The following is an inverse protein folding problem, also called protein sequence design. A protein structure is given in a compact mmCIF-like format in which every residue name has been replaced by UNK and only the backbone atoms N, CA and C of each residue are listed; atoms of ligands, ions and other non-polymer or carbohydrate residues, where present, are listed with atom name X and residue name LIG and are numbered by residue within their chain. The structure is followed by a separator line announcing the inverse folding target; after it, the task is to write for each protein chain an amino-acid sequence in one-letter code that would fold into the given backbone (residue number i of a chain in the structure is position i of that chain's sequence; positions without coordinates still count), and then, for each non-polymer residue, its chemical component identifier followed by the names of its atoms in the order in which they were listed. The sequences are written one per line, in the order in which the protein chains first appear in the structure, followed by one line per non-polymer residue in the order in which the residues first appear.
data_IF_004831944495
#
_entry.id   IF_004831944495
#
_cell.length_a   1.000
_cell.length_b   1.000
_cell.length_c   1.000
_cell.angle_alpha   90.00
_cell.angle_beta   90.00
_cell.angle_gamma   90.00
#
_symmetry.space_group_name_H-M   'P 1'
#
loop_
_entity.id
_entity.type
_entity.pdbx_description
1 polymer ?
#
# COMPACT_ATOMS: atom_id res chain seq x y z
N UNK A 1 -15.22 -2.20 12.95
CA UNK A 1 -15.94 -2.58 11.19
C UNK A 1 -16.02 -0.85 10.97
N UNK A 2 -17.08 -1.02 11.81
CA UNK A 2 -17.60 0.66 11.21
C UNK A 2 -17.22 1.58 11.58
N UNK A 3 -16.33 1.84 11.82
CA UNK A 3 -15.18 2.99 12.14
C UNK A 3 -14.12 2.88 10.80
N UNK A 4 -13.88 1.86 10.61
CA UNK A 4 -13.05 1.53 9.54
C UNK A 4 -13.57 1.80 8.30
N UNK A 5 -14.99 1.35 7.85
CA UNK A 5 -15.66 2.07 6.65
C UNK A 5 -15.99 3.45 6.65
N UNK A 6 -16.38 3.87 7.76
CA UNK A 6 -16.96 5.07 7.49
C UNK A 6 -15.15 5.96 7.28
N UNK A 7 -13.81 5.70 7.73
CA UNK A 7 -12.68 6.05 7.54
C UNK A 7 -12.11 5.62 6.10
N UNK A 8 -12.66 4.69 5.14
CA UNK A 8 -12.75 4.62 3.81
C UNK A 8 -13.63 5.24 3.00
N UNK A 9 -14.66 5.36 3.40
CA UNK A 9 -15.36 6.20 2.71
C UNK A 9 -15.28 7.86 2.67
N UNK A 10 -14.74 7.99 3.52
CA UNK A 10 -13.85 9.40 3.75
C UNK A 10 -12.88 9.82 3.18
N UNK A 11 -12.16 8.79 2.89
CA UNK A 11 -10.91 8.74 2.02
C UNK A 11 -11.51 8.68 0.41
N UNK A 12 -12.16 7.60 0.33
CA UNK A 12 -12.80 7.73 -1.41
C UNK A 12 -13.33 9.40 -1.24
N UNK A 13 -14.08 9.31 -1.15
CA UNK A 13 -14.66 10.51 -0.93
C UNK A 13 -14.36 11.80 -1.53
N UNK A 14 -12.97 12.33 -0.34
CA UNK A 14 -12.27 12.92 -0.45
C UNK A 14 -10.67 13.16 -1.36
N UNK A 15 -10.81 11.74 -2.65
CA UNK A 15 -10.60 11.98 -3.51
C UNK A 15 -10.97 11.57 -4.78
N UNK A 16 -12.72 11.38 -4.98
CA UNK A 16 -13.39 11.07 -6.11
C UNK A 16 -12.45 12.44 -7.13
N UNK A 17 -12.97 13.50 -6.09
CA UNK A 17 -13.04 14.97 -7.28
C UNK A 17 -11.62 14.81 -7.56
N UNK A 18 -10.55 14.82 -7.81
CA UNK A 18 -9.33 14.59 -8.16
C UNK A 18 -9.16 13.52 -9.11
N UNK A 19 -9.64 12.56 -9.19
CA UNK A 19 -9.51 11.20 -9.89
C UNK A 19 -10.40 11.79 -11.22
N UNK A 20 -11.82 12.55 -11.09
CA UNK A 20 -12.50 13.07 -12.09
C UNK A 20 -12.03 13.95 -12.38
N UNK A 21 -11.24 15.02 -11.90
CA UNK A 21 -10.36 15.95 -12.95
C UNK A 21 -9.48 15.16 -13.66
N UNK A 22 -8.28 14.41 -13.13
CA UNK A 22 -7.57 13.61 -14.04
C UNK A 22 -7.97 12.95 -15.21
N UNK A 23 -9.50 12.47 -15.21
CA UNK A 23 -9.94 11.57 -15.82
C UNK A 23 -10.28 12.71 -16.93
N UNK A 24 -10.96 13.88 -16.58
CA UNK A 24 -11.17 14.83 -17.73
C UNK A 24 -9.90 15.20 -18.26
N UNK A 25 -8.65 15.35 -17.39
CA UNK A 25 -7.69 16.29 -18.03
C UNK A 25 -6.91 14.85 -18.47
N UNK A 26 -6.52 13.74 -18.82
CA UNK A 26 -6.38 12.59 -19.85
C UNK A 26 -7.66 12.16 -20.43
N UNK A 27 -8.30 12.28 -20.75
CA UNK A 27 -9.39 11.75 -21.31
C UNK A 27 -9.54 9.79 -21.08
N UNK A 28 -9.55 9.28 -19.35
CA UNK A 28 -9.91 8.03 -19.60
C UNK A 28 -11.28 7.95 -18.98
N UNK A 29 -11.38 6.67 -18.39
CA UNK A 29 -12.88 6.23 -18.28
C UNK A 29 -13.47 7.20 -17.10
N UNK A 30 -14.99 7.63 -16.94
CA UNK A 30 -15.06 7.74 -15.52
C UNK A 30 -14.85 6.72 -14.62
N UNK A 31 -14.36 7.68 -13.57
CA UNK A 31 -13.81 6.50 -11.77
C UNK A 31 -15.36 6.05 -11.22
N UNK A 32 -16.30 6.65 -11.92
CA UNK A 32 -17.87 6.21 -10.88
C UNK A 32 -18.07 4.83 -11.64
N UNK A 33 -17.13 4.39 -12.26
CA UNK A 33 -17.66 2.93 -12.86
C UNK A 33 -16.81 2.11 -12.69
N UNK A 34 -16.09 2.15 -11.60
CA UNK A 34 -15.24 1.77 -10.93
C UNK A 34 -15.95 1.05 -9.79
N UNK A 35 -15.58 -0.43 -9.68
CA UNK A 35 -16.26 -1.48 -8.71
C UNK A 35 -15.84 -0.79 -7.20
N UNK A 36 -17.05 -0.87 -5.96
CA UNK A 36 -16.89 -0.11 -4.83
C UNK A 36 -16.63 -1.47 -3.85
N UNK A 37 -15.61 -0.71 -2.97
CA UNK A 37 -14.72 -1.73 -2.09
C UNK A 37 -15.75 -1.87 -0.85
N UNK A 38 -16.63 -1.33 -0.46
CA UNK A 38 -17.72 -1.59 0.74
C UNK A 38 -18.75 -2.51 0.10
N UNK A 39 -19.46 -1.82 -1.30
CA UNK A 39 -20.52 -2.69 -1.92
C UNK A 39 -20.42 -3.99 -1.62
N UNK A 40 -18.91 -4.84 -2.59
CA UNK A 40 -18.11 -5.74 -2.25
C UNK A 40 -18.05 -6.56 -1.17
N UNK A 41 -17.26 -5.57 0.31
CA UNK A 41 -16.89 -5.89 1.91
C UNK A 41 -18.32 -6.85 2.21
N UNK A 42 -19.53 -5.62 1.77
CA UNK A 42 -20.55 -5.97 2.52
C UNK A 42 -21.28 -7.60 1.84
N UNK A 43 -20.89 -8.07 0.47
CA UNK A 43 -21.56 -9.09 -0.20
C UNK A 43 -20.66 -10.21 0.06
N UNK A 44 -19.29 -10.58 0.72
CA UNK A 44 -18.20 -11.61 0.73
C UNK A 44 -17.45 -11.27 2.16
N UNK A 45 -18.72 -10.27 3.24
CA UNK A 45 -17.73 -10.32 4.59
C UNK A 45 -17.33 -11.44 4.92
N UNK A 46 -18.49 -12.42 5.30
CA UNK A 46 -18.33 -14.14 5.95
C UNK A 46 -17.37 -14.31 5.16
N UNK A 47 -17.25 -14.43 3.76
CA UNK A 47 -16.35 -15.27 2.70
C UNK A 47 -14.60 -14.73 3.24
N UNK A 48 -14.22 -13.45 3.61
CA UNK A 48 -13.17 -12.94 3.83
C UNK A 48 -12.84 -12.89 5.25
N UNK A 49 -13.77 -13.30 6.63
CA UNK A 49 -13.51 -13.99 7.55
C UNK A 49 -13.49 -15.06 7.59
N UNK A 50 -13.94 -16.16 6.82
CA UNK A 50 -13.36 -17.44 7.20
C UNK A 50 -12.19 -17.48 6.52
N UNK A 51 -12.05 -17.06 5.32
CA UNK A 51 -10.07 -17.36 4.41
C UNK A 51 -8.71 -16.60 5.65
N UNK A 52 -9.69 -15.97 6.09
CA UNK A 52 -9.04 -14.80 7.09
C UNK A 52 -8.01 -16.05 8.10
N UNK A 53 -9.80 -16.50 9.13
CA UNK A 53 -8.94 -17.57 9.99
C UNK A 53 -8.71 -18.81 9.35
N UNK A 54 -8.86 -19.05 8.48
CA UNK A 54 -8.66 -20.45 7.71
C UNK A 54 -6.75 -20.35 7.42
N UNK A 55 -6.69 -19.51 6.81
CA UNK A 55 -4.89 -19.34 6.36
C UNK A 55 -4.23 -18.72 7.42
N UNK A 56 -4.74 -17.70 8.22
CA UNK A 56 -3.68 -17.86 9.59
C UNK A 56 -3.50 -19.32 10.90
N UNK A 57 -4.89 -19.91 10.34
CA UNK A 57 -4.47 -21.28 11.40
C UNK A 57 -3.54 -21.85 10.61
N UNK A 58 -3.36 -22.10 9.09
CA UNK A 58 -2.13 -22.57 8.19
C UNK A 58 -0.90 -22.15 8.31
N UNK A 59 -1.31 -20.72 8.63
CA UNK A 59 0.39 -20.01 8.82
C UNK A 59 1.27 -20.41 9.73
N UNK A 60 0.43 -20.78 10.79
CA UNK A 60 1.01 -20.99 12.69
C UNK A 60 1.42 -22.72 12.18
N UNK A 61 0.35 -23.23 11.19
CA UNK A 61 0.60 -24.99 11.13
C UNK A 61 2.25 -24.74 10.32
N UNK A 62 2.63 -24.31 9.00
CA UNK A 62 3.52 -23.54 7.82
C UNK A 62 4.72 -23.48 8.72
N UNK A 63 4.44 -22.77 10.23
CA UNK A 63 5.59 -21.95 11.02
C UNK A 63 6.08 -23.18 12.06
N UNK A 64 5.09 -23.94 11.98
CA UNK A 64 5.52 -24.66 13.39
C UNK A 64 6.51 -26.02 12.72
N UNK A 65 5.96 -26.40 11.58
CA UNK A 65 6.38 -27.82 10.75
C UNK A 65 6.99 -27.50 9.68
N UNK A 66 7.41 -26.81 9.59
CA UNK A 66 8.38 -26.25 7.75
C UNK A 66 9.64 -24.96 8.68
N UNK A 67 10.67 -24.99 7.56
CA UNK A 67 11.27 -24.03 7.98
C UNK A 67 11.38 -22.23 7.44
N UNK A 68 9.31 -21.84 7.13
CA UNK A 68 9.07 -21.36 6.96
C UNK A 68 8.37 -20.57 8.60
N UNK A 69 9.68 -19.74 9.38
CA UNK A 69 9.30 -19.35 10.90
C UNK A 69 8.87 -18.23 11.21
N UNK A 70 8.28 -18.09 10.00
CA UNK A 70 7.47 -16.77 10.20
C UNK A 70 6.03 -16.54 10.60
N UNK A 71 5.24 -15.66 11.31
CA UNK A 71 3.69 -15.77 11.79
C UNK A 71 3.67 -13.88 11.25
N UNK A 72 2.75 -14.08 10.63
CA UNK A 72 2.16 -12.86 10.03
C UNK A 72 0.97 -12.44 11.01
N UNK A 73 1.74 -11.10 11.61
CA UNK A 73 0.86 -10.08 12.37
C UNK A 73 0.12 -8.69 12.43
N UNK A 74 0.24 -8.53 10.97
CA UNK A 74 -0.31 -6.86 10.94
C UNK A 74 -1.56 -7.00 9.88
N UNK A 75 -2.10 -7.13 11.19
CA UNK A 75 -3.98 -7.32 10.79
C UNK A 75 -4.87 -6.57 9.99
N UNK A 76 -4.17 -5.53 9.73
CA UNK A 76 -4.81 -4.62 8.58
C UNK A 76 -4.57 -5.57 7.26
N UNK A 77 -3.72 -5.59 6.59
CA UNK A 77 -3.12 -6.38 5.44
C UNK A 77 -3.87 -8.27 5.77
N UNK A 78 -3.90 -8.61 6.74
CA UNK A 78 -3.96 -9.78 6.76
C UNK A 78 -5.35 -9.77 6.51
N UNK A 79 -6.37 -8.93 6.50
CA UNK A 79 -8.09 -8.38 6.42
C UNK A 79 -7.98 -7.85 4.78
N UNK A 80 -7.14 -7.26 3.97
CA UNK A 80 -7.05 -6.82 3.12
C UNK A 80 -6.90 -7.75 1.74
N UNK A 81 -5.85 -8.75 2.32
CA UNK A 81 -5.27 -9.64 1.08
C UNK A 81 -6.31 -10.84 0.70
N UNK A 82 -7.45 -11.31 2.08
CA UNK A 82 -8.46 -12.08 1.29
C UNK A 82 -9.66 -11.69 0.66
N UNK A 83 -9.94 -10.33 0.89
CA UNK A 83 -10.84 -9.75 0.20
C UNK A 83 -10.17 -9.09 -1.01
N UNK A 84 -9.17 -8.69 -1.37
CA UNK A 84 -7.72 -8.69 -3.00
C UNK A 84 -7.95 -10.09 -3.64
N UNK A 85 -7.43 -11.33 -3.21
CA UNK A 85 -7.75 -12.49 -3.83
C UNK A 85 -9.50 -12.96 -4.25
N UNK A 86 -10.44 -13.05 -3.39
CA UNK A 86 -11.79 -13.26 -3.67
C UNK A 86 -12.06 -12.35 -5.05
N UNK A 87 -11.75 -10.79 -4.91
CA UNK A 87 -12.03 -10.02 -6.11
C UNK A 87 -11.32 -10.01 -7.42
N UNK A 88 -10.29 -10.63 -7.57
CA UNK A 88 -9.23 -11.58 -8.43
C UNK A 88 -10.07 -12.43 -9.11
N UNK A 89 -10.41 -13.69 -7.99
CA UNK A 89 -10.93 -14.71 -8.69
C UNK A 89 -12.70 -14.33 -8.93
N UNK A 90 -13.57 -13.70 -8.57
CA UNK A 90 -14.39 -13.19 -9.74
C UNK A 90 -13.69 -12.66 -10.85
N UNK A 91 -13.24 -11.53 -10.89
CA UNK A 91 -13.16 -11.09 -12.19
C UNK A 91 -12.27 -12.22 -13.36
N UNK A 92 -12.42 -13.20 -12.75
CA UNK A 92 -11.63 -13.98 -13.63
C UNK A 92 -12.64 -15.52 -13.80
N UNK A 93 -13.63 -14.96 -13.34
CA UNK A 93 -15.03 -15.70 -13.13
C UNK A 93 -14.75 -17.53 -12.29
N UNK A 94 -14.15 -17.10 -11.46
CA UNK A 94 -13.69 -18.39 -10.51
C UNK A 94 -14.94 -18.21 -9.61
N UNK A 95 -15.79 -19.28 -9.43
CA UNK A 95 -16.65 -19.44 -8.67
C UNK A 95 -17.00 -20.93 -7.50
N UNK A 96 -17.79 -20.72 -6.38
CA UNK A 96 -17.91 -21.65 -5.62
C UNK A 96 -16.71 -22.01 -4.74
N UNK A 97 -16.71 -23.27 -4.33
CA UNK A 97 -15.47 -23.80 -3.72
C UNK A 97 -14.22 -23.73 -4.40
N UNK A 98 -14.18 -23.69 -5.96
CA UNK A 98 -12.97 -23.42 -6.53
C UNK A 98 -12.66 -21.94 -5.99
N UNK A 99 -13.24 -21.05 -5.93
CA UNK A 99 -12.82 -19.61 -5.60
C UNK A 99 -12.44 -19.30 -3.88
N UNK A 100 -12.80 -20.41 -3.26
CA UNK A 100 -12.28 -20.39 -1.65
C UNK A 100 -11.20 -21.14 -1.67
N UNK A 101 -10.78 -22.03 -2.60
CA UNK A 101 -9.76 -22.79 -2.53
C UNK A 101 -8.22 -21.61 -3.39
N UNK A 102 -8.88 -21.17 -4.46
CA UNK A 102 -7.78 -20.39 -4.81
C UNK A 102 -7.27 -19.29 -4.14
N UNK A 103 -8.40 -18.51 -3.49
CA UNK A 103 -7.93 -17.51 -2.64
C UNK A 103 -7.09 -17.46 -1.26
N UNK A 104 -7.39 -18.90 -0.59
CA UNK A 104 -6.63 -19.24 0.31
C UNK A 104 -5.57 -20.00 -0.27
N UNK A 105 -5.03 -20.45 -1.11
CA UNK A 105 -3.87 -20.44 -1.79
C UNK A 105 -3.19 -19.10 -1.74
N UNK A 106 -3.52 -18.35 -2.50
CA UNK A 106 -2.77 -17.15 -2.52
C UNK A 106 -2.51 -16.20 -1.45
N UNK A 107 -3.29 -16.12 -0.53
CA UNK A 107 -3.67 -15.78 0.74
C UNK A 107 -2.18 -16.53 1.61
N UNK A 108 -2.65 -18.08 1.90
CA UNK A 108 -1.04 -18.54 2.15
C UNK A 108 -0.07 -17.96 1.96
N UNK A 109 0.61 -18.22 0.48
CA UNK A 109 1.05 -18.03 -0.36
C UNK A 109 2.13 -16.27 0.08
N UNK A 110 1.35 -15.30 -0.01
CA UNK A 110 1.75 -13.97 0.55
C UNK A 110 1.89 -13.86 1.68
N UNK A 111 1.23 -14.41 2.79
CA UNK A 111 1.95 -14.40 4.16
C UNK A 111 3.02 -15.37 4.90
N UNK A 112 3.00 -15.89 4.06
CA UNK A 112 4.19 -17.11 4.43
C UNK A 112 5.82 -16.62 3.80
N UNK A 113 5.68 -15.95 2.35
CA UNK A 113 6.30 -16.17 1.44
C UNK A 113 7.48 -14.99 1.78
N UNK A 114 6.99 -13.68 1.51
CA UNK A 114 7.57 -12.70 1.66
C UNK A 114 8.15 -12.17 2.85
N UNK A 115 7.57 -12.13 3.92
CA UNK A 115 8.41 -12.57 5.45
C UNK A 115 9.20 -13.35 5.63
N UNK A 116 9.33 -14.55 5.00
CA UNK A 116 9.91 -15.61 5.08
C UNK A 116 11.64 -14.65 4.35
N UNK A 117 11.12 -14.61 3.06
CA UNK A 117 12.26 -13.54 2.73
C UNK A 117 12.78 -12.36 2.68
N UNK A 118 12.30 -11.41 3.05
CA UNK A 118 12.41 -10.25 4.17
C UNK A 118 13.26 -10.46 5.52
N UNK A 119 13.02 -11.67 6.36
CA UNK A 119 13.64 -12.02 7.50
C UNK A 119 15.11 -11.37 7.80
N UNK A 120 16.07 -12.18 6.69
CA UNK A 120 17.66 -11.59 6.28
C UNK A 120 17.63 -10.45 6.17
N UNK A 121 16.86 -9.37 5.41
CA UNK A 121 16.78 -8.24 4.88
C UNK A 121 17.15 -7.57 6.69
N UNK A 122 15.57 -7.58 6.67
CA UNK A 122 15.21 -7.15 8.28
C UNK A 122 16.51 -7.28 9.08
N UNK A 123 17.03 -8.33 9.66
CA UNK A 123 17.98 -8.78 10.60
C UNK A 123 19.38 -7.67 10.30
N UNK A 124 19.91 -7.81 8.92
CA UNK A 124 20.48 -7.24 8.62
C UNK A 124 20.44 -5.54 9.05
N UNK A 125 19.44 -4.76 8.83
CA UNK A 125 18.98 -3.64 8.77
C UNK A 125 18.87 -3.09 10.34
N UNK A 126 18.48 -4.17 11.46
CA UNK A 126 18.46 -3.72 13.02
C UNK A 126 19.52 -4.68 13.78
N UNK A 127 19.79 -5.55 13.22
CA UNK A 127 21.43 -6.21 14.00
C UNK A 127 20.57 -7.35 14.81
N UNK A 128 19.16 -7.61 14.67
CA UNK A 128 18.80 -8.72 15.24
C UNK A 128 17.61 -9.65 14.65
N UNK A 129 17.02 -10.40 15.06
CA UNK A 129 16.43 -11.40 14.19
C UNK A 129 15.04 -12.00 15.17
N UNK A 130 15.15 -10.96 15.94
CA UNK A 130 13.59 -10.92 17.07
C UNK A 130 12.34 -11.03 16.02
N UNK A 131 12.19 -10.24 14.96
CA UNK A 131 11.15 -9.84 14.05
C UNK A 131 11.07 -9.32 12.49
N UNK A 132 10.56 -9.83 11.67
CA UNK A 132 10.60 -9.50 10.25
C UNK A 132 9.21 -8.51 10.13
N UNK A 133 9.40 -8.06 8.28
CA UNK A 133 7.99 -7.60 8.08
C UNK A 133 7.29 -8.27 7.55
N UNK A 134 6.09 -8.21 8.00
CA UNK A 134 5.12 -8.63 7.38
C UNK A 134 3.75 -7.27 6.49
N UNK A 135 4.41 -6.74 5.46
CA UNK A 135 3.72 -5.57 5.08
C UNK A 135 3.53 -5.79 3.27
N UNK A 136 2.57 -4.28 2.71
CA UNK A 136 3.00 -4.64 1.62
C UNK A 136 3.88 -3.89 1.14
N UNK A 137 4.79 -3.13 1.74
CA UNK A 137 6.43 -2.59 1.40
C UNK A 137 7.37 -4.04 0.76
N UNK A 138 7.15 -5.13 1.15
CA UNK A 138 8.17 -6.12 1.53
C UNK A 138 8.92 -5.87 -0.45
N UNK A 139 8.32 -5.69 -1.19
CA UNK A 139 8.86 -5.58 -2.73
C UNK A 139 9.97 -4.25 -2.48
N UNK A 140 9.86 -3.14 -2.02
CA UNK A 140 10.76 -1.96 -2.28
C UNK A 140 11.56 -2.19 -0.94
N UNK A 141 11.38 -2.99 -0.21
CA UNK A 141 12.50 -2.95 1.17
C UNK A 141 13.22 -3.90 0.63
N UNK A 142 13.01 -4.86 -0.44
CA UNK A 142 13.75 -6.02 -1.43
C UNK A 142 14.86 -5.58 -2.37
N UNK A 143 13.83 -4.45 -2.83
CA UNK A 143 14.23 -3.90 -4.00
C UNK A 143 15.35 -3.01 -3.32
N UNK A 144 15.29 -2.28 -2.51
CA UNK A 144 16.21 -1.32 -1.94
C UNK A 144 17.75 -1.99 -1.07
N UNK A 145 17.26 -3.29 -0.93
CA UNK A 145 18.46 -4.10 -0.12
C UNK A 145 19.34 -4.74 -1.23
N UNK A 146 18.88 -4.61 -2.44
CA UNK A 146 19.27 -5.64 -3.53
C UNK A 146 20.10 -4.63 -4.43
N UNK A 147 19.56 -3.08 -4.02
CA UNK A 147 20.29 -2.06 -5.09
C UNK A 147 21.79 -1.50 -3.88
N UNK A 148 20.87 -1.33 -2.84
CA UNK A 148 21.99 -0.99 -1.53
C UNK A 148 23.24 -2.00 -1.61
N UNK A 149 23.07 -3.58 -2.32
CA UNK A 149 24.09 -4.40 -2.18
C UNK A 149 25.17 -3.91 -3.45
N UNK A 150 24.56 -3.36 -4.33
CA UNK A 150 24.70 -2.88 -5.88
C UNK A 150 25.81 -2.03 -5.98
N UNK A 151 25.04 -1.11 -4.97
CA UNK A 151 25.92 0.29 -5.24
C UNK A 151 26.61 0.45 -4.00
N UNK A 152 26.76 -0.23 -3.13
CA UNK A 152 27.75 -0.66 -1.88
C UNK A 152 28.72 0.55 -1.38
N UNK A 153 28.13 1.65 -1.26
CA UNK A 153 28.34 2.84 -0.42
C UNK A 153 27.82 3.35 0.80
N UNK A 154 28.50 2.55 2.24
CA UNK A 154 28.09 1.76 2.86
C UNK A 154 28.62 3.30 4.26
N UNK A 155 29.64 4.04 3.67
CA UNK A 155 30.28 5.16 3.87
C UNK A 155 29.46 6.32 3.79
N UNK A 156 28.66 6.47 3.12
CA UNK A 156 27.78 7.62 2.67
C UNK A 156 26.50 7.60 3.54
N UNK A 157 26.08 7.56 4.53
CA UNK A 157 25.09 6.87 5.21
C UNK A 157 24.10 8.38 5.53
N UNK A 158 22.83 8.20 4.94
CA UNK A 158 21.91 9.45 4.89
C UNK A 158 21.86 10.14 6.62
N UNK A 159 22.00 8.95 7.42
CA UNK A 159 21.75 9.33 9.22
C UNK A 159 22.63 9.97 9.53
N UNK A 160 23.68 10.04 8.75
CA UNK A 160 24.97 11.46 9.43
C UNK A 160 24.28 12.71 8.71
N UNK A 161 23.69 13.03 7.90
CA UNK A 161 23.07 14.34 7.33
C UNK A 161 22.41 14.62 8.38
N UNK A 162 22.34 16.14 8.95
CA UNK A 162 21.88 17.12 9.66
C UNK A 162 20.86 17.70 8.88
N UNK A 163 19.43 16.93 8.91
CA UNK A 163 18.64 17.45 8.14
C UNK A 163 17.98 19.09 9.21
N UNK A 164 17.43 19.87 8.38
CA UNK A 164 16.58 20.82 8.97
C UNK A 164 15.67 20.82 9.54
N UNK A 165 15.19 21.08 11.08
CA UNK A 165 14.44 21.00 11.90
C UNK A 165 13.04 21.42 11.27
N UNK A 166 12.96 22.37 10.07
CA UNK A 166 11.55 22.32 9.65
C UNK A 166 11.52 21.23 8.26
N UNK A 167 11.96 20.05 8.15
CA UNK A 167 11.58 19.10 7.80
C UNK A 167 10.88 17.96 8.76
N UNK A 168 10.70 18.34 10.15
CA UNK A 168 10.74 17.21 11.14
C UNK A 168 8.96 17.34 10.82
N UNK A 169 8.28 18.16 10.37
CA UNK A 169 6.55 18.05 10.30
C UNK A 169 6.33 16.86 9.43
N UNK A 170 7.25 16.33 8.52
CA UNK A 170 6.91 15.40 7.06
C UNK A 170 7.28 13.95 7.72
N UNK A 171 7.82 14.00 8.95
CA UNK A 171 7.24 12.68 9.81
C UNK A 171 5.94 12.13 10.24
N UNK A 172 5.08 13.10 10.65
CA UNK A 172 3.69 12.92 10.84
C UNK A 172 3.61 12.95 9.58
N UNK A 173 3.00 11.41 9.26
CA UNK A 173 2.35 11.33 7.76
C UNK A 173 0.48 11.67 7.35
N UNK A 174 0.19 12.44 8.89
CA UNK A 174 -1.27 12.49 8.05
C UNK A 174 -1.09 13.87 8.08
N UNK A 175 -0.27 14.87 8.60
CA UNK A 175 0.09 16.19 8.37
C UNK A 175 0.65 16.41 6.74
N UNK A 176 1.35 15.09 6.60
CA UNK A 176 2.19 15.01 5.32
C UNK A 176 1.48 14.57 4.00
N UNK A 177 0.42 14.12 4.37
CA UNK A 177 -0.70 13.78 3.49
C UNK A 177 -1.73 14.90 3.22
N UNK A 178 -2.02 15.23 4.50
CA UNK A 178 -3.04 16.70 4.45
C UNK A 178 -2.59 17.87 3.59
N UNK A 179 -1.00 17.99 3.82
CA UNK A 179 -0.42 19.02 2.76
C UNK A 179 0.00 18.86 1.54
N UNK A 180 0.40 17.27 1.07
CA UNK A 180 0.19 17.01 -0.36
C UNK A 180 -0.88 17.27 -0.97
N UNK A 181 -1.89 16.43 -0.59
CA UNK A 181 -3.03 16.73 -1.18
C UNK A 181 -3.58 18.07 -1.21
N UNK A 182 -3.15 19.20 -0.83
CA UNK A 182 -3.52 20.08 -0.63
C UNK A 182 -2.80 21.17 -1.87
N UNK A 183 -2.00 20.75 -1.89
CA UNK A 183 -0.73 20.92 -2.90
C UNK A 183 -1.38 20.42 -4.69
N UNK A 184 -1.69 19.03 -4.34
CA UNK A 184 -2.07 18.45 -5.20
C UNK A 184 -3.66 19.17 -5.90
N UNK A 185 -4.45 19.02 -5.39
CA UNK A 185 -5.64 20.07 -5.53
C UNK A 185 -5.31 21.00 -5.74
N UNK A 186 -4.75 22.10 -5.42
CA UNK A 186 -4.33 23.69 -6.35
C UNK A 186 -3.17 23.25 -7.62
N UNK A 187 -2.60 22.28 -7.51
CA UNK A 187 -1.70 21.63 -8.96
C UNK A 187 -2.92 22.16 -10.25
N UNK A 188 -3.83 20.35 -9.84
CA UNK A 188 -4.12 19.94 -10.68
C UNK A 188 -5.75 21.18 -10.79
N UNK A 189 -6.19 21.79 -10.04
CA UNK A 189 -7.31 22.86 -10.69
C UNK A 189 -6.97 23.85 -11.05
N UNK A 190 -5.60 24.16 -10.87
CA UNK A 190 -5.32 25.31 -12.16
C UNK A 190 -4.60 24.60 -13.19
N UNK A 191 -4.74 23.47 -13.99
CA UNK A 191 -4.50 22.95 -15.11
C UNK A 191 -6.05 22.46 -15.82
N UNK A 192 -6.61 22.33 -14.91
CA UNK A 192 -7.95 21.71 -15.63
C UNK A 192 -9.02 22.96 -15.95
N UNK A 193 -8.59 24.40 -15.76
CA UNK A 193 -9.33 25.41 -16.04
C UNK A 193 -10.77 25.72 -15.28
N UNK A 194 -10.94 26.96 -15.90
CA UNK A 194 -11.93 27.82 -14.76
C UNK A 194 -13.41 27.22 -14.85
N UNK A 195 -13.30 26.69 -15.87
CA UNK A 195 -15.15 25.96 -16.65
C UNK A 195 -14.93 24.69 -15.81
N UNK A 196 -13.94 23.44 -15.87
CA UNK A 196 -13.88 22.57 -15.79
C UNK A 196 -13.99 22.19 -14.15
N UNK A 197 -13.40 23.13 -13.31
CA UNK A 197 -12.67 23.22 -11.87
C UNK A 197 -14.14 23.89 -11.39
N UNK A 198 -15.11 24.56 -12.07
CA UNK A 198 -16.52 24.80 -10.80
C UNK A 198 -17.68 23.70 -11.40
N UNK A 199 -17.24 22.95 -12.34
CA UNK A 199 -18.11 21.79 -12.49
C UNK A 199 -17.27 20.72 -11.50
N UNK A 200 -16.42 20.53 -11.11
CA UNK A 200 -15.87 19.20 -10.65
C UNK A 200 -15.12 19.92 -8.91
N UNK A 201 -15.35 21.04 -8.44
CA UNK A 201 -14.85 21.46 -7.41
C UNK A 201 -16.01 22.27 -6.89
N UNK A 202 -16.95 22.51 -7.56
CA UNK A 202 -17.84 23.87 -7.01
C UNK A 202 -17.52 24.84 -7.66
N UNK A 203 -18.26 25.87 -6.69
CA UNK A 203 -17.86 27.60 -7.16
C UNK A 203 -16.84 28.19 -5.86
N UNK A 204 -16.65 27.49 -4.73
CA UNK A 204 -15.85 27.42 -3.91
C UNK A 204 -14.41 28.04 -4.17
N UNK A 205 -13.25 28.84 -3.66
CA UNK A 205 -12.20 29.32 -3.89
C UNK A 205 -11.35 28.24 -4.05
N UNK A 206 -10.50 28.05 -4.94
CA UNK A 206 -9.85 26.95 -4.77
C UNK A 206 -8.74 26.55 -3.73
N UNK A 207 -8.10 27.63 -3.22
CA UNK A 207 -7.21 27.44 -1.84
C UNK A 207 -8.33 27.12 -0.66
N UNK A 208 -9.52 27.15 -0.68
CA UNK A 208 -9.92 27.13 0.60
C UNK A 208 -10.55 25.50 0.26
N UNK A 209 -10.96 25.09 -0.81
CA UNK A 209 -11.61 23.60 -1.43
C UNK A 209 -10.80 22.87 -1.21
N UNK A 210 -9.10 23.13 -2.21
CA UNK A 210 -8.05 22.41 -1.82
C UNK A 210 -7.96 22.08 0.06
N UNK A 211 -7.87 22.71 0.72
CA UNK A 211 -7.34 22.72 2.16
C UNK A 211 -8.81 21.67 2.52
N UNK A 212 -9.90 22.24 2.78
CA UNK A 212 -10.41 21.47 3.08
C UNK A 212 -10.90 20.01 2.46
N UNK A 213 -10.30 19.45 1.33
CA UNK A 213 -10.59 17.99 0.57
C UNK A 213 -9.20 17.73 1.15
N UNK A 214 -7.81 18.19 1.64
CA UNK A 214 -6.45 17.82 2.38
C UNK A 214 -6.68 17.53 3.50
N UNK A 215 -7.38 18.82 4.57
CA UNK A 215 -7.78 18.25 5.56
C UNK A 215 -8.54 17.12 5.57
N UNK A 216 -9.73 16.44 5.34
CA UNK A 216 -11.22 15.56 4.71
C UNK A 216 -9.81 14.58 4.38
N UNK A 217 -8.98 14.49 3.28
CA UNK A 217 -8.30 12.87 3.48
C UNK A 217 -7.25 12.45 4.64
N UNK A 218 -6.91 13.80 5.34
CA UNK A 218 -6.21 13.33 6.31
C UNK A 218 -6.80 12.82 7.76
N UNK A 219 -7.86 13.19 7.64
CA UNK A 219 -9.01 12.80 9.14
C UNK A 219 -9.51 11.42 8.52
N UNK A 220 -9.94 10.80 7.14
CA UNK A 220 -10.51 10.04 6.85
C UNK A 220 -9.28 8.66 7.19
N UNK A 221 -7.81 9.36 7.07
CA UNK A 221 -6.77 7.85 7.39
C UNK A 221 -6.61 8.45 8.61
N UNK A 222 -6.58 8.98 9.39
CA UNK A 222 -6.86 8.52 10.92
C UNK A 222 -7.62 8.05 11.12
N UNK A 223 -9.23 8.04 11.03
CA UNK A 223 -10.09 7.34 11.86
C UNK A 223 -10.35 5.67 10.78
N UNK A 224 -9.63 5.72 9.22
CA UNK A 224 -9.09 4.93 8.66
C UNK A 224 -8.63 3.84 9.57
N UNK A 225 -7.14 4.19 10.02
CA UNK A 225 -5.95 3.08 10.63
C UNK A 225 -6.48 3.08 11.99
N UNK A 226 -7.26 4.16 12.88
CA UNK A 226 -7.92 3.77 14.29
C UNK A 226 -9.16 2.71 14.14
N UNK A 227 -9.97 2.75 13.37
CA UNK A 227 -10.84 1.38 13.13
C UNK A 227 -10.05 0.52 12.92
N UNK A 228 -9.06 0.15 12.07
CA UNK A 228 -7.45 -1.17 11.98
C UNK A 228 -7.05 -1.57 13.52
N UNK A 229 -7.05 -0.29 14.10
CA UNK A 229 -6.29 -0.38 14.97
C UNK A 229 -7.13 -0.91 16.29
N UNK A 230 -7.86 -0.64 16.07
CA UNK A 230 -9.26 -1.01 17.24
C UNK A 230 -9.47 -2.55 16.93
N UNK A 231 -9.86 -3.02 15.57
CA UNK A 231 -9.84 -4.43 15.33
C UNK A 231 -8.62 -5.25 15.58
N UNK A 232 -7.69 -4.92 15.40
CA UNK A 232 -6.22 -5.63 16.01
C UNK A 232 -5.89 -5.80 17.23
N UNK A 233 -6.22 -4.70 18.16
CA UNK A 233 -6.05 -4.59 19.22
C UNK A 233 -6.65 -5.66 20.13
N UNK A 234 -7.39 -6.30 19.71
CA UNK A 234 -8.10 -7.67 20.43
C UNK A 234 -7.84 -8.36 20.00
N UNK A 235 -7.31 -9.02 18.84
CA UNK A 235 -6.97 -10.15 17.79
C UNK A 235 -5.44 -10.49 17.91
N UNK A 236 -4.47 -9.22 18.02
CA UNK A 236 -3.03 -9.42 17.91
C UNK A 236 -2.75 -10.15 19.29
N UNK A 237 -2.88 -10.03 20.38
CA UNK A 237 -2.71 -10.76 21.49
C UNK A 237 -3.32 -11.89 21.40
N UNK A 238 -4.01 -12.11 21.13
CA UNK A 238 -5.06 -13.48 20.96
C UNK A 238 -4.44 -14.59 20.30
N UNK A 239 -3.76 -14.12 18.98
CA UNK A 239 -3.19 -14.45 17.99
C UNK A 239 -1.80 -15.11 18.49
N UNK A 240 -1.26 -14.25 19.05
CA UNK A 240 0.64 -14.32 19.35
C UNK A 240 0.54 -14.74 20.81
N UNK A 241 -0.14 -14.87 21.65
CA UNK A 241 -0.45 -16.07 22.74
C UNK A 241 -0.70 -17.39 22.36
N UNK A 242 -1.59 -17.94 21.08
CA UNK A 242 -1.83 -19.43 19.91
C UNK A 242 -0.24 -19.65 19.74
N UNK A 243 0.46 -18.44 18.72
CA UNK A 243 1.53 -18.72 17.97
C UNK A 243 2.38 -18.73 19.03
N UNK A 244 2.99 -18.21 20.22
CA UNK A 244 4.19 -18.44 21.05
C UNK A 244 3.76 -20.16 21.52
N UNK A 245 2.93 -20.54 21.55
CA UNK A 245 3.02 -21.69 22.33
C UNK A 245 2.59 -22.73 21.78
N UNK A 246 2.47 -22.49 19.93
CA UNK A 246 2.08 -23.60 19.10
C UNK A 246 2.96 -23.51 17.85
N UNK A 247 3.91 -22.43 18.08
CA UNK A 247 5.28 -22.42 16.74
C UNK A 247 6.25 -21.97 17.56
N UNK A 248 6.44 -22.86 18.50
CA UNK A 248 8.30 -22.30 19.42
C UNK A 248 9.49 -21.93 18.29
N UNK A 249 10.11 -21.25 18.29
CA UNK A 249 11.22 -20.92 17.28
C UNK A 249 10.71 -19.82 15.89
N UNK A 250 9.35 -19.21 15.90
CA UNK A 250 9.03 -18.73 15.17
C UNK A 250 9.35 -17.12 15.33
N UNK A 251 9.60 -16.39 14.60
CA UNK A 251 9.35 -15.00 15.05
C UNK A 251 7.87 -14.16 14.19
N UNK A 252 7.68 -12.65 14.77
CA UNK A 252 6.86 -12.13 14.28
C UNK A 252 7.12 -11.63 12.88
N UNK A 253 6.18 -11.92 11.93
CA UNK A 253 6.01 -10.52 10.95
C UNK A 253 5.30 -9.52 11.41
N UNK A 254 5.97 -7.97 11.61
CA UNK A 254 5.28 -6.68 12.30
C UNK A 254 4.80 -5.75 10.90
N UNK A 255 4.53 -4.86 11.18
CA UNK A 255 3.59 -3.65 10.61
C UNK A 255 5.28 -2.87 10.08
N UNK A 256 5.37 -2.03 8.86
CA UNK A 256 6.65 -1.58 8.55
C UNK A 256 6.68 0.06 9.39
N UNK A 257 6.16 0.62 10.26
CA UNK A 257 6.61 1.54 11.30
C UNK A 257 7.88 0.34 12.13
N UNK A 258 7.73 -0.34 12.01
CA UNK A 258 9.15 -0.93 13.20
C UNK A 258 10.16 -0.46 12.74
N UNK A 259 10.39 -0.40 11.35
CA UNK A 259 11.80 -0.10 10.75
C UNK A 259 11.87 1.24 10.67
N UNK A 260 10.94 2.52 10.77
CA UNK A 260 11.23 3.66 10.45
C UNK A 260 12.19 4.39 11.64
N UNK A 261 12.56 3.96 12.55
CA UNK A 261 13.82 3.93 14.08
C UNK A 261 15.09 3.72 13.08
N UNK A 262 15.09 2.98 12.16
CA UNK A 262 16.29 2.83 12.23
C UNK A 262 17.08 3.18 10.39
N UNK A 263 16.42 4.25 10.12
CA UNK A 263 16.69 5.03 9.02
C UNK A 263 15.28 6.43 9.43
N UNK A 264 15.45 7.29 9.84
CA UNK A 264 14.10 8.36 10.05
C UNK A 264 14.37 9.47 8.94
N UNK A 265 15.82 9.57 8.67
CA UNK A 265 16.25 10.47 7.65
C UNK A 265 16.30 9.70 6.22
N UNK A 266 16.42 8.40 5.96
CA UNK A 266 16.30 7.60 4.82
C UNK A 266 14.79 7.50 4.40
N UNK A 267 14.32 7.07 5.33
CA UNK A 267 12.76 6.88 4.97
C UNK A 267 12.14 8.50 4.67
N UNK A 268 12.33 9.92 5.28
CA UNK A 268 12.17 11.30 4.98
C UNK A 268 12.46 11.76 3.55
N UNK A 269 14.13 11.27 3.19
CA UNK A 269 14.37 11.75 1.69
C UNK A 269 14.14 10.88 0.57
N UNK A 270 13.38 9.21 1.06
CA UNK A 270 12.64 8.35 -0.10
C UNK A 270 11.59 8.74 -0.09
N UNK A 271 10.68 9.25 1.19
CA UNK A 271 9.11 9.73 0.47
C UNK A 271 9.24 10.83 -0.26
N UNK A 272 10.16 11.52 -0.36
CA UNK A 272 10.21 12.62 -1.00
C UNK A 272 10.27 12.56 -2.67
N UNK A 273 11.39 11.78 -3.08
CA UNK A 273 11.75 11.14 -4.06
C UNK A 273 10.40 10.07 -5.15
N UNK A 274 10.44 9.29 -4.13
CA UNK A 274 9.01 8.35 -4.46
C UNK A 274 7.73 9.61 -4.52
N UNK A 275 7.48 10.57 -3.97
CA UNK A 275 6.54 10.85 -4.19
C UNK A 275 6.79 12.17 -5.54
N UNK A 276 7.86 13.01 -5.67
CA UNK A 276 7.99 13.60 -7.21
C UNK A 276 7.93 12.42 -8.00
N UNK A 277 8.90 11.50 -8.09
CA UNK A 277 8.68 10.03 -9.31
C UNK A 277 7.54 9.78 -9.48
N UNK A 278 6.50 9.23 -8.78
CA UNK A 278 5.40 8.79 -8.58
C UNK A 278 4.29 9.91 -9.17
N UNK A 279 4.52 11.15 -8.90
CA UNK A 279 3.26 11.83 -9.58
C UNK A 279 4.39 12.58 -11.30
N UNK A 280 4.95 12.21 -11.79
CA UNK A 280 5.89 12.75 -12.45
C UNK A 280 5.86 11.60 -13.48
N UNK A 281 5.31 10.25 -13.32
CA UNK A 281 5.26 8.98 -13.93
C UNK A 281 3.64 8.91 -13.92
N UNK A 282 2.65 9.51 -12.92
CA UNK A 282 1.41 9.80 -13.17
C UNK A 282 0.92 10.88 -14.50
N UNK A 283 1.74 11.42 -14.86
CA UNK A 283 1.48 12.42 -15.49
C UNK A 283 1.95 12.32 -16.95
N UNK A 284 3.27 11.25 -17.09
CA UNK A 284 3.23 10.66 -18.00
C UNK A 284 2.36 9.53 -18.89
N UNK A 285 1.79 8.44 -17.50
CA UNK A 285 1.15 7.86 -18.34
C UNK A 285 0.25 8.06 -18.71
N UNK A 286 -0.80 9.85 -17.64
CA UNK A 286 -1.92 9.98 -18.11
C UNK A 286 -1.44 10.53 -19.42
N UNK A 287 -0.81 11.18 -20.05
CA UNK A 287 -0.28 12.19 -21.09
C UNK A 287 -0.22 10.68 -22.10
N UNK A 288 0.63 10.09 -21.98
CA UNK A 288 0.91 8.93 -22.75
C UNK A 288 -0.51 8.11 -23.53
N UNK A 289 -1.70 8.22 -23.20
CA UNK A 289 -3.26 7.18 -23.22
C UNK A 289 -3.30 5.97 -22.82
N UNK A 290 -2.20 6.16 -22.46
CA UNK A 290 -2.21 4.15 -22.17
C UNK A 290 -3.32 4.17 -20.82
N UNK A 291 -3.64 5.15 -20.16
CA UNK A 291 -4.41 4.68 -18.79
C UNK A 291 -5.96 4.23 -19.17
N UNK A 292 -6.37 3.32 -18.66
CA UNK A 292 -8.16 3.26 -18.47
C UNK A 292 -8.48 4.24 -18.16
N UNK A 293 -8.40 4.25 -16.63
CA UNK A 293 -8.70 4.75 -15.81
C UNK A 293 -7.87 5.71 -15.29
N UNK A 294 -7.82 6.88 -14.34
CA UNK A 294 -7.41 8.13 -13.97
C UNK A 294 -6.43 7.27 -12.41
N UNK A 295 -5.56 7.12 -12.75
CA UNK A 295 -4.80 7.09 -11.28
C UNK A 295 -5.15 8.85 -10.39
N UNK A 296 -4.53 8.23 -9.39
CA UNK A 296 -4.30 9.83 -8.41
C UNK A 296 -3.11 9.96 -7.59
N UNK A 297 -2.74 10.92 -7.17
CA UNK A 297 -1.28 10.17 -6.30
C UNK A 297 -1.17 9.42 -5.32
N UNK A 298 -0.17 8.74 -4.83
CA UNK A 298 -0.28 7.47 -3.97
C UNK A 298 0.44 7.84 -2.91
N UNK A 299 0.20 9.15 -1.92
CA UNK A 299 0.78 9.71 -1.29
C UNK A 299 0.98 8.39 -0.01
N UNK A 300 -0.05 7.93 0.16
CA UNK A 300 0.10 6.86 1.52
C UNK A 300 1.47 5.97 1.31
N UNK A 301 0.94 5.56 0.16
CA UNK A 301 2.08 3.85 -0.81
C UNK A 301 2.97 4.89 -0.80
N UNK A 302 3.31 6.30 -1.37
CA UNK A 302 4.66 6.74 -1.59
C UNK A 302 5.58 6.68 0.32
N UNK A 303 4.31 6.74 1.10
CA UNK A 303 5.48 6.85 2.58
C UNK A 303 5.33 5.75 3.01
N UNK A 304 4.72 4.36 2.99
CA UNK A 304 4.29 3.64 4.19
C UNK A 304 4.97 1.95 2.88
N UNK A 305 4.93 2.22 1.93
CA UNK A 305 5.44 1.03 0.87
C UNK A 305 6.56 1.41 0.19
N UNK A 306 7.01 2.95 -0.08
CA UNK A 306 8.16 2.85 -0.97
C UNK A 306 9.30 3.25 -0.16
N UNK A 307 8.87 4.28 0.94
CA UNK A 307 10.53 5.15 1.67
C UNK A 307 10.59 4.15 2.20
N UNK A 308 9.92 3.16 2.85
CA UNK A 308 11.06 2.12 3.51
C UNK A 308 11.95 1.48 2.80
N UNK A 309 11.99 1.40 1.51
CA UNK A 309 13.20 0.45 0.77
C UNK A 309 14.25 1.70 0.83
N UNK A 310 14.03 2.97 1.26
CA UNK A 310 15.34 3.50 1.00
C UNK A 310 16.12 3.33 2.10
N UNK A 311 15.36 2.78 3.10
CA UNK A 311 16.25 2.54 4.71
C UNK A 311 17.05 0.87 4.18
N UNK A 312 16.20 -0.01 3.60
CA UNK A 312 17.11 -0.95 3.36
C UNK A 312 18.30 -0.61 2.59
N UNK A 313 18.33 0.54 1.74
CA UNK A 313 18.61 0.86 0.83
C UNK A 313 20.17 1.43 1.00
N UNK A 314 19.84 2.36 2.14
CA UNK A 314 21.03 3.41 2.61
C UNK A 314 21.77 2.87 3.31
N UNK A 315 20.62 1.28 4.43
CA UNK A 315 22.09 0.44 5.35
C UNK A 315 22.86 0.05 4.73
N UNK A 316 23.12 -0.70 3.39
CA UNK A 316 23.91 -1.26 2.15
C UNK A 316 24.86 -0.30 1.08
N UNK A 317 23.76 0.52 0.70
CA UNK A 317 24.36 1.50 -0.77
C UNK A 317 24.94 2.59 -0.12
N UNK A 318 24.24 3.20 1.09
CA UNK A 318 24.20 4.90 1.49
C UNK A 318 23.27 5.55 0.75
N UNK A 319 23.39 6.74 0.55
CA UNK A 319 22.24 7.70 0.37
C UNK A 319 22.04 7.72 -1.51
N UNK A 320 23.00 7.03 -2.29
CA UNK A 320 23.25 7.11 -3.87
C UNK A 320 22.13 5.99 -3.80
N UNK A 321 22.71 4.82 -3.06
CA UNK A 321 20.90 3.48 -3.34
C UNK A 321 19.88 4.28 -3.21
N UNK A 322 19.62 4.93 -1.42
CA UNK A 322 18.32 5.25 -1.45
C UNK A 322 17.80 6.01 -2.20
N UNK A 323 18.14 7.34 -3.03
CA UNK A 323 17.52 7.88 -3.69
C UNK A 323 17.17 7.13 -5.27
N UNK A 324 18.17 6.02 -5.62
CA UNK A 324 18.00 5.02 -6.91
C UNK A 324 16.64 4.34 -6.34
N UNK A 325 16.49 3.72 -5.17
CA UNK A 325 15.67 3.34 -5.08
C UNK A 325 14.43 3.37 -4.80
N UNK A 326 14.09 4.55 -3.96
CA UNK A 326 12.99 5.40 -4.38
C UNK A 326 12.16 6.21 -5.41
N UNK A 327 13.63 6.34 -6.17
CA UNK A 327 12.92 7.00 -7.46
C UNK A 327 12.50 5.75 -8.40
N UNK A 328 13.07 4.70 -8.61
CA UNK A 328 12.62 3.48 -9.10
C UNK A 328 10.78 2.94 -8.38
N UNK A 329 11.16 3.44 -7.13
CA UNK A 329 9.93 2.51 -6.50
C UNK A 329 8.89 3.76 -6.32
N UNK A 330 9.24 4.61 -6.62
CA UNK A 330 7.66 5.80 -7.38
C UNK A 330 6.95 5.25 -8.67
N UNK A 331 7.95 5.29 -9.59
CA UNK A 331 7.87 4.75 -10.57
C UNK A 331 6.97 3.61 -11.07
N UNK A 332 7.43 2.19 -10.48
CA UNK A 332 7.24 0.79 -10.33
C UNK A 332 6.03 1.37 -9.66
N UNK A 333 5.74 1.58 -8.62
CA UNK A 333 4.43 2.09 -7.87
C UNK A 333 2.84 2.75 -8.89
N UNK A 334 3.34 3.50 -9.67
CA UNK A 334 2.29 3.94 -10.45
C UNK A 334 2.48 2.52 -11.72
N UNK A 335 3.15 2.46 -12.50
CA UNK A 335 2.62 1.34 -13.33
C UNK A 335 2.38 0.22 -12.93
N UNK A 336 2.53 -0.25 -11.61
CA UNK A 336 1.74 -1.35 -10.79
C UNK A 336 0.48 -1.08 -10.58
N UNK A 337 -0.26 0.20 -10.16
CA UNK A 337 -1.29 0.64 -9.93
C UNK A 337 -2.18 0.81 -11.18
N UNK A 338 -1.33 1.42 -12.39
CA UNK A 338 -2.14 1.20 -13.31
C UNK A 338 -2.38 -0.01 -13.91
N UNK A 339 -1.63 -1.22 -13.64
CA UNK A 339 -1.86 -2.73 -14.49
C UNK A 339 -3.20 -3.42 -13.45
N UNK A 340 -3.13 -3.23 -12.16
CA UNK A 340 -3.81 -3.90 -11.11
C UNK A 340 -5.15 -2.74 -10.80
N UNK A 341 -5.13 -1.78 -11.10
CA UNK A 341 -6.48 -1.28 -11.45
C UNK A 341 -7.41 -1.80 -12.80
N UNK A 342 -6.81 -2.21 -13.87
CA UNK A 342 -7.43 -2.39 -14.64
C UNK A 342 -8.00 -3.83 -14.68
N UNK A 343 -7.27 -4.72 -13.82
CA UNK A 343 -7.75 -5.96 -13.39
C UNK A 343 -8.36 -6.63 -12.54
N UNK A 344 -9.14 -5.76 -11.76
CA UNK A 344 -9.63 -5.63 -10.30
C UNK A 344 -10.89 -4.40 -10.33
N UNK A 345 -10.96 -3.74 -11.55
CA UNK A 345 -11.55 -2.01 -11.68
C UNK A 345 -12.95 -2.39 -11.73
N UNK A 346 -14.08 -4.00 -12.01
CA UNK A 346 -15.02 -4.13 -11.89
C UNK A 346 -15.90 -4.36 -10.53
N UNK A 347 -14.70 -4.87 -9.77
CA UNK A 347 -14.94 -5.39 -8.43
C UNK A 347 -15.22 -4.62 -6.98
N UNK A 348 -13.25 -4.15 -6.96
CA UNK A 348 -12.60 -3.77 -5.87
C UNK A 348 -11.49 -2.37 -6.66
N UNK A 349 -11.89 -2.06 -7.68
CA UNK A 349 -11.35 -0.66 -8.53
C UNK A 349 -10.86 0.59 -7.37
N UNK A 350 -12.02 1.33 -6.88
CA UNK A 350 -12.12 2.67 -5.63
C UNK A 350 -10.73 1.59 -5.14
N UNK A 351 -10.67 0.43 -4.70
CA UNK A 351 -9.68 0.60 -3.78
C UNK A 351 -8.28 0.45 -4.06
N UNK A 352 -8.25 -0.20 -4.86
CA UNK A 352 -6.53 -0.32 -5.87
C UNK A 352 -6.42 1.00 -6.45
N UNK A 353 -6.96 2.08 -6.76
CA UNK A 353 -6.77 3.64 -7.29
C UNK A 353 -6.35 4.21 -6.06
N UNK A 354 -6.65 3.91 -4.48
CA UNK A 354 -6.09 4.18 -3.48
C UNK A 354 -4.93 3.84 -2.69
N UNK A 355 -5.15 3.23 -2.99
CA UNK A 355 -3.89 1.87 -1.98
C UNK A 355 -3.44 1.15 -2.62
N UNK A 356 -3.07 0.66 -4.14
CA UNK A 356 -2.36 -0.14 -4.91
C UNK A 356 -0.89 0.69 -5.23
N UNK A 357 -0.78 -0.12 -6.32
CA UNK A 357 1.04 0.11 -7.23
C UNK A 357 2.08 -0.49 -5.94
N UNK A 358 1.35 -0.98 -5.00
CA UNK A 358 2.60 -2.17 -3.73
C UNK A 358 2.41 -3.43 -4.01
N UNK A 359 2.92 -4.42 -3.04
CA UNK A 359 2.90 -5.94 -2.89
C UNK A 359 1.17 -6.05 -3.52
N UNK A 360 -0.10 -5.38 -3.23
CA UNK A 360 -1.18 -5.78 -3.67
C UNK A 360 -1.08 -5.90 -4.71
N UNK A 361 -0.48 -4.95 -5.46
CA UNK A 361 -0.99 -4.94 -7.13
C UNK A 361 -0.03 -6.08 -8.07
N UNK A 362 1.09 -6.37 -7.61
CA UNK A 362 1.83 -7.52 -7.72
C UNK A 362 0.91 -8.85 -7.39
N UNK A 363 0.35 -9.02 -6.24
CA UNK A 363 -0.85 -10.21 -6.16
C UNK A 363 -1.83 -9.72 -6.97
N UNK A 364 -2.25 -8.72 -7.36
CA UNK A 364 -2.78 -9.01 -8.38
C UNK A 364 -2.74 -9.35 -9.54
N UNK A 365 -1.42 -8.94 -9.99
CA UNK A 365 -1.26 -9.50 -11.15
C UNK A 365 -0.89 -10.96 -11.43
N UNK A 366 -0.24 -11.85 -10.23
CA UNK A 366 -0.13 -12.56 -9.90
C UNK A 366 -1.48 -13.59 -9.74
N UNK A 367 -2.49 -13.33 -9.22
CA UNK A 367 -3.51 -13.75 -8.81
C UNK A 367 -4.36 -14.29 -10.02
N UNK A 368 -4.37 -12.72 -11.33
CA UNK A 368 -5.13 -13.07 -12.70
C UNK A 368 -4.61 -14.10 -13.34
N UNK A 369 -3.35 -14.11 -13.39
CA UNK A 369 -2.66 -14.96 -14.41
C UNK A 369 -2.64 -16.55 -13.56
N UNK A 370 -3.05 -16.69 -12.45
CA UNK A 370 -2.88 -18.18 -11.77
C UNK A 370 -4.97 -18.23 -11.83
N UNK A 371 -5.93 -17.14 -11.91
CA UNK A 371 -6.86 -17.11 -11.70
C UNK A 371 -7.70 -18.05 -12.83
N UNK A 372 -6.89 -17.29 -14.11
CA UNK A 372 -7.38 -18.35 -15.35
C UNK A 372 -6.92 -19.22 -15.46
N UNK A 373 -6.33 -19.88 -14.84
CA UNK A 373 -5.93 -21.66 -14.60
C UNK A 373 -7.19 -22.30 -13.85
N UNK A 374 -7.61 -21.30 -12.81
CA UNK A 374 -8.64 -21.76 -12.21
C UNK A 374 -10.26 -21.68 -12.56
N UNK A 375 -10.94 -21.04 -13.67
CA UNK A 375 -11.55 -20.97 -14.25
C UNK A 375 -11.75 -21.71 -15.59
N UNK A 376 -10.66 -22.60 -16.16
CA UNK A 376 -11.03 -23.54 -16.98
C UNK A 376 -11.31 -25.21 -16.19
#
# INVERSE_FOLDING_TARGET
MVILLKGVDIVVSSITPLANAFSGLFNTQSNSTLGDFNVFLGQYESYVGLILLCGFVINIIIARYTRFKTIYLTGNILFWYPMLFLAVGIENNVSGLKLFIFTLIMYILVITIFPYILRKHVKYVTGNDSFTIGHTASIYCLLGSYIGKLVGQKDKNIENLNLPKSLSFFRDTNITAAIVMFIVYIIVGLFIGKESRIAIYGSEPLITYSLIQGITFAAGMIILLTGVRMILGEIIPSFKGIADKLAKGSIPALDIPMIFPYGPNALLIGFIIALITSIGTLFLLGASGVLTFALIPLVVACYFDVAPGAIFANARGGWPAAIITSALGGIILMVLAAISLNLVSGTVGNFIQTYGGNEFSIWVIIGDLVGKLFSI
#
